data_IF_437974186031
#
_entry.id   IF_437974186031
#
_cell.length_a   1.000
_cell.length_b   1.000
_cell.length_c   1.000
_cell.angle_alpha   90.00
_cell.angle_beta   90.00
_cell.angle_gamma   90.00
#
_symmetry.space_group_name_H-M   'P 1'
#
loop_
_entity.id
_entity.type
_entity.pdbx_description
1 polymer ?
#
# COMPACT_ATOMS: atom_id res chain seq x y z
N UNK A 1 -31.56 7.08 -5.78
CA UNK A 1 -30.74 6.32 -4.60
C UNK A 1 -29.27 6.34 -4.75
N UNK A 2 -28.64 6.75 -3.63
CA UNK A 2 -27.06 7.22 -3.73
C UNK A 2 -26.87 5.78 -3.06
N UNK A 3 -26.14 4.74 -4.45
CA UNK A 3 -25.14 3.50 -4.07
C UNK A 3 -24.48 3.90 -3.03
N UNK A 4 -24.29 3.89 -1.87
CA UNK A 4 -22.63 4.46 -1.25
C UNK A 4 -22.10 3.29 -0.87
N UNK A 5 -20.69 3.20 -2.07
CA UNK A 5 -20.02 2.74 -2.03
C UNK A 5 -19.41 2.10 -1.26
N UNK A 6 -19.26 1.12 -0.22
CA UNK A 6 -18.43 0.78 0.61
C UNK A 6 -17.37 -0.35 -0.31
N UNK A 7 -16.04 0.08 1.25
CA UNK A 7 -15.23 -0.99 0.79
C UNK A 7 -14.22 -1.40 1.99
N UNK A 8 -12.87 -1.97 2.11
CA UNK A 8 -11.99 -2.35 2.67
C UNK A 8 -11.44 -1.27 3.67
N UNK A 9 -11.35 -1.44 4.73
CA UNK A 9 -10.22 -0.69 5.65
C UNK A 9 -8.69 -1.03 5.04
N UNK A 10 -8.09 -0.47 4.92
CA UNK A 10 -6.80 -0.65 3.81
C UNK A 10 -5.64 -1.30 5.04
N UNK A 11 -6.04 -0.61 6.58
CA UNK A 11 -5.26 -1.31 7.84
C UNK A 11 -5.64 -2.82 8.35
N UNK A 12 -7.28 -3.07 8.61
CA UNK A 12 -7.41 -4.16 9.59
C UNK A 12 -8.91 -4.58 8.68
N UNK A 13 -9.06 -4.55 7.42
CA UNK A 13 -9.54 -5.04 6.37
C UNK A 13 -11.33 -5.05 6.86
N UNK A 14 -12.09 -4.25 7.80
CA UNK A 14 -13.19 -3.97 8.24
C UNK A 14 -13.70 -3.05 6.95
N UNK A 15 -14.47 -3.97 6.89
CA UNK A 15 -15.66 -3.21 5.61
C UNK A 15 -16.29 -2.08 6.31
N UNK A 16 -16.49 -0.77 5.44
CA UNK A 16 -16.34 0.77 5.86
C UNK A 16 -17.08 1.91 4.89
N UNK A 17 -17.63 2.78 5.19
CA UNK A 17 -18.17 3.48 4.36
C UNK A 17 -16.99 4.97 4.13
N UNK A 18 -16.00 5.44 4.87
CA UNK A 18 -15.25 6.57 5.26
C UNK A 18 -14.01 6.29 4.41
N UNK A 19 -13.89 7.24 3.24
CA UNK A 19 -13.23 7.49 2.30
C UNK A 19 -12.17 8.49 2.86
N UNK A 20 -10.73 8.58 2.36
CA UNK A 20 -10.17 9.70 2.15
C UNK A 20 -10.30 10.96 1.28
N UNK A 21 -10.75 11.71 1.70
CA UNK A 21 -11.83 12.66 0.70
C UNK A 21 -10.71 13.53 -0.09
N UNK A 22 -9.47 13.45 0.33
CA UNK A 22 -8.27 14.29 -0.46
C UNK A 22 -7.84 13.55 -1.75
N UNK A 23 -8.43 11.63 -1.20
CA UNK A 23 -7.99 10.94 -2.67
C UNK A 23 -9.14 10.27 -3.52
N UNK A 24 -10.16 10.47 -2.79
CA UNK A 24 -11.85 11.02 -3.64
C UNK A 24 -11.57 11.67 -4.62
N UNK A 25 -10.95 12.74 -4.31
CA UNK A 25 -11.15 14.07 -5.28
C UNK A 25 -9.91 13.75 -6.56
N UNK A 26 -8.92 12.64 -6.33
CA UNK A 26 -8.57 12.41 -7.32
C UNK A 26 -8.70 11.19 -8.16
N UNK A 27 -9.85 10.69 -8.12
CA UNK A 27 -10.66 9.60 -8.48
C UNK A 27 -10.11 8.51 -7.44
N UNK A 28 -9.53 8.20 -6.99
CA UNK A 28 -9.72 7.07 -5.41
C UNK A 28 -10.32 6.95 -4.39
N UNK A 29 -10.84 5.80 -4.80
CA UNK A 29 -11.53 5.26 -3.32
C UNK A 29 -11.02 4.27 -2.46
N UNK A 30 -10.03 4.86 -1.05
CA UNK A 30 -9.35 4.43 -0.55
C UNK A 30 -10.26 4.99 0.90
N UNK A 31 -10.53 3.20 1.46
CA UNK A 31 -10.84 3.51 2.68
C UNK A 31 -10.14 2.71 3.90
N UNK A 32 -10.76 3.95 5.44
CA UNK A 32 -10.33 3.48 6.49
C UNK A 32 -11.73 3.74 7.44
N UNK A 33 -11.93 2.67 8.08
CA UNK A 33 -12.76 1.96 9.21
C UNK A 33 -13.01 3.44 9.98
N UNK A 34 -11.60 4.06 10.64
CA UNK A 34 -11.54 4.98 11.29
C UNK A 34 -10.85 6.25 11.66
N UNK A 35 -10.78 7.51 11.88
CA UNK A 35 -9.42 7.60 12.15
C UNK A 35 -8.40 8.06 12.89
N UNK A 36 -8.40 6.78 13.37
CA UNK A 36 -7.39 6.22 14.35
C UNK A 36 -6.23 5.50 13.13
N UNK A 37 -6.81 4.51 12.42
CA UNK A 37 -6.03 3.89 11.35
C UNK A 37 -5.64 5.01 10.40
N UNK A 38 -6.37 6.18 10.28
CA UNK A 38 -5.75 7.18 9.22
C UNK A 38 -4.70 7.42 9.83
N UNK A 39 -4.88 8.37 10.77
CA UNK A 39 -3.65 8.50 11.61
C UNK A 39 -2.50 7.91 11.94
N UNK A 40 -2.58 6.37 11.73
CA UNK A 40 -1.91 5.46 11.89
C UNK A 40 -0.29 5.69 10.82
N UNK A 41 -1.71 5.53 9.67
CA UNK A 41 -0.56 5.51 8.22
C UNK A 41 -0.69 6.91 7.50
N UNK A 42 -0.95 7.96 8.48
CA UNK A 42 -1.13 9.22 7.97
C UNK A 42 0.21 10.07 7.70
N UNK A 43 1.44 9.70 8.27
CA UNK A 43 2.84 10.03 7.63
C UNK A 43 3.26 9.43 6.55
N UNK A 44 2.89 8.21 6.41
CA UNK A 44 3.05 7.29 4.29
C UNK A 44 2.20 8.04 3.69
N UNK A 45 1.00 7.90 4.27
CA UNK A 45 -0.05 8.00 3.51
C UNK A 45 -0.18 9.68 2.58
N UNK A 46 0.31 10.42 3.45
CA UNK A 46 0.13 12.08 2.94
C UNK A 46 1.28 11.99 1.94
N UNK A 47 2.29 11.21 1.81
CA UNK A 47 3.47 11.13 0.55
C UNK A 47 2.89 10.83 -0.80
N UNK A 48 2.09 10.16 -0.59
CA UNK A 48 0.95 9.75 -2.17
C UNK A 48 -0.67 10.09 -1.71
N UNK A 49 -1.13 11.04 -1.01
CA UNK A 49 -2.47 11.66 -0.66
C UNK A 49 -2.59 12.69 -1.39
N UNK A 50 -3.63 13.00 -2.21
CA UNK A 50 -4.48 13.93 -2.46
C UNK A 50 -4.33 14.53 -4.06
N UNK A 51 -4.67 15.55 -4.64
CA UNK A 51 -4.45 15.76 -6.19
C UNK A 51 -3.23 16.25 -6.73
N UNK A 52 -3.05 15.35 -7.48
CA UNK A 52 -1.50 15.77 -7.96
C UNK A 52 -0.62 14.63 -7.47
N UNK A 53 -0.58 13.97 -6.55
CA UNK A 53 0.35 12.92 -5.54
C UNK A 53 -0.56 11.68 -5.56
N UNK A 54 -2.25 11.22 -5.56
CA UNK A 54 -2.89 10.13 -5.40
C UNK A 54 -3.03 9.31 -6.50
N UNK A 55 -2.75 10.02 -7.68
CA UNK A 55 -2.92 9.79 -8.89
C UNK A 55 -1.88 10.95 -9.76
N UNK A 56 -0.63 10.18 -9.96
CA UNK A 56 0.36 10.59 -10.89
C UNK A 56 -0.06 11.08 -12.36
N UNK A 57 -0.64 10.20 -12.92
CA UNK A 57 -1.63 10.41 -14.29
C UNK A 57 -2.77 11.14 -14.66
N UNK A 58 -3.23 11.67 -13.76
CA UNK A 58 -4.21 12.87 -14.02
C UNK A 58 -3.30 14.04 -13.35
N UNK A 59 -2.47 13.97 -13.34
CA UNK A 59 -1.45 15.64 -13.08
C UNK A 59 -0.06 15.43 -14.15
N UNK A 60 -0.50 16.26 -15.21
CA UNK A 60 0.41 16.49 -16.21
C UNK A 60 1.52 17.02 -15.71
N UNK A 61 2.54 16.48 -15.37
CA UNK A 61 3.43 17.38 -14.32
C UNK A 61 4.73 16.34 -13.42
N UNK A 62 6.16 15.90 -13.89
CA UNK A 62 7.24 15.95 -13.55
C UNK A 62 7.55 15.81 -12.36
N UNK A 63 7.06 15.80 -11.49
CA UNK A 63 6.81 16.44 -9.84
C UNK A 63 7.28 14.79 -9.21
N UNK A 64 6.61 13.75 -9.31
CA UNK A 64 6.93 12.14 -9.27
C UNK A 64 8.31 11.54 -9.14
N UNK A 65 8.65 12.14 -10.39
CA UNK A 65 11.04 11.60 -10.07
C UNK A 65 11.85 12.22 -9.02
N UNK A 66 10.99 13.59 -7.97
CA UNK A 66 11.68 14.19 -7.18
C UNK A 66 11.62 13.85 -5.81
N UNK A 67 10.90 12.33 -6.00
CA UNK A 67 10.80 11.64 -4.05
C UNK A 67 11.27 10.61 -4.55
N UNK A 68 13.12 10.41 -3.55
CA UNK A 68 13.82 9.20 -3.79
C UNK A 68 13.15 8.10 -3.40
N UNK A 69 12.80 8.17 -1.80
CA UNK A 69 11.60 7.40 -1.55
C UNK A 69 11.00 6.46 -2.44
N UNK A 70 10.02 7.01 -2.97
CA UNK A 70 9.04 6.66 -3.65
C UNK A 70 9.62 6.27 -5.11
N UNK A 71 10.65 6.40 -5.52
CA UNK A 71 11.21 6.07 -6.44
C UNK A 71 11.86 4.54 -6.20
N UNK A 72 12.42 4.45 -5.03
CA UNK A 72 12.75 2.76 -4.58
C UNK A 72 11.64 1.73 -4.47
N UNK A 73 10.47 2.30 -3.86
CA UNK A 73 9.57 1.29 -4.01
C UNK A 73 8.75 1.06 -5.66
N UNK A 74 8.84 1.94 -6.46
CA UNK A 74 8.47 1.93 -8.06
C UNK A 74 9.27 1.36 -8.93
N UNK A 75 10.57 1.09 -8.48
CA UNK A 75 11.58 0.76 -8.77
C UNK A 75 11.39 -0.73 -8.50
N UNK A 76 10.92 -1.23 -7.27
CA UNK A 76 11.16 -2.79 -6.71
C UNK A 76 9.75 -3.56 -7.40
N UNK A 77 9.29 -2.52 -7.66
CA UNK A 77 7.85 -3.49 -8.55
C UNK A 77 7.53 -2.94 -9.86
N UNK A 78 8.36 -1.79 -10.40
CA UNK A 78 8.71 -2.12 -11.77
C UNK A 78 6.71 -1.32 -11.99
N UNK A 79 6.53 -0.09 -11.75
CA UNK A 79 5.08 0.94 -11.39
C UNK A 79 5.50 2.09 -12.29
N UNK A 80 6.22 2.19 -13.37
CA UNK A 80 6.79 2.98 -14.22
C UNK A 80 6.50 3.79 -15.25
N UNK A 81 5.90 2.94 -15.82
CA UNK A 81 5.61 3.13 -17.32
C UNK A 81 4.07 2.44 -17.98
N UNK A 82 2.96 2.94 -17.53
CA UNK A 82 1.54 2.88 -17.95
C UNK A 82 0.60 3.72 -16.94
N UNK A 83 -0.82 4.12 -17.78
CA UNK A 83 -1.77 4.50 -17.43
C UNK A 83 -3.13 3.75 -16.09
N UNK A 84 -2.48 2.47 -16.11
CA UNK A 84 -3.55 1.43 -15.72
C UNK A 84 -4.40 1.98 -13.75
N UNK A 85 -5.06 2.04 -13.83
CA UNK A 85 -6.31 2.71 -12.48
C UNK A 85 -5.30 2.22 -11.47
N UNK A 86 -5.14 0.59 -11.49
CA UNK A 86 -4.70 0.49 -10.32
C UNK A 86 -3.17 0.00 -9.46
N UNK A 87 -2.52 0.68 -10.73
CA UNK A 87 -1.15 1.08 -10.01
C UNK A 87 -1.00 2.74 -8.57
N UNK A 88 -1.94 3.23 -9.18
CA UNK A 88 -2.33 4.37 -8.16
C UNK A 88 -2.87 3.78 -7.30
N UNK A 89 -3.63 3.03 -6.74
CA UNK A 89 -4.02 2.14 -5.31
C UNK A 89 -2.92 1.28 -4.98
N UNK A 90 -2.20 0.81 -5.92
CA UNK A 90 -1.81 0.06 -5.71
C UNK A 90 -0.27 0.23 -4.72
N UNK A 91 0.43 1.57 -5.44
CA UNK A 91 0.86 2.20 -4.61
C UNK A 91 0.56 2.67 -3.23
N UNK A 92 -0.92 3.02 -3.09
CA UNK A 92 -0.94 3.65 -1.56
C UNK A 92 -0.97 2.13 -0.80
N UNK A 93 -1.60 1.23 -0.96
CA UNK A 93 -1.27 -0.02 -0.30
C UNK A 93 0.04 -0.42 -0.21
N UNK A 94 1.49 -0.23 -0.99
CA UNK A 94 2.62 -0.70 -0.66
C UNK A 94 2.93 0.34 0.08
N UNK A 95 2.93 1.71 0.15
CA UNK A 95 3.23 2.41 1.24
C UNK A 95 3.05 2.30 2.35
N UNK A 96 1.77 1.97 2.80
CA UNK A 96 1.49 1.37 3.88
C UNK A 96 1.55 0.45 4.56
N UNK A 97 1.73 -0.54 3.42
CA UNK A 97 2.50 -2.06 4.12
C UNK A 97 3.85 -1.50 4.44
N UNK A 98 4.28 -0.67 4.06
CA UNK A 98 6.12 -0.84 4.13
C UNK A 98 6.20 0.15 5.65
N UNK A 99 5.07 1.55 5.89
CA UNK A 99 5.45 2.07 7.03
C UNK A 99 4.73 1.25 7.86
N UNK A 100 3.72 0.42 8.36
CA UNK A 100 3.36 -0.46 8.89
C UNK A 100 5.00 -1.34 9.70
N UNK A 101 5.38 -1.72 8.19
CA UNK A 101 7.09 -2.73 8.79
C UNK A 101 7.89 -2.38 8.96
N UNK A 102 8.07 -1.20 9.05
CA UNK A 102 9.38 -0.24 9.50
C UNK A 102 9.95 -0.42 10.98
N UNK A 103 8.23 -0.13 12.06
CA UNK A 103 8.25 -0.56 13.02
C UNK A 103 8.36 -1.66 13.89
N UNK A 104 8.12 -2.59 13.06
CA UNK A 104 7.85 -4.23 13.23
C UNK A 104 9.54 -4.96 13.41
N UNK A 105 10.88 -4.07 12.79
CA UNK A 105 12.22 -3.87 12.59
C UNK A 105 12.68 -4.58 14.31
N UNK A 106 11.88 -3.63 14.95
CA UNK A 106 12.39 -3.53 16.71
C UNK A 106 12.19 -4.62 17.20
N UNK A 107 12.84 -5.84 18.20
CA UNK A 107 12.78 -6.82 18.69
C UNK A 107 11.35 -6.71 19.69
N UNK A 108 11.08 -5.50 20.15
CA UNK A 108 9.78 -5.13 20.86
C UNK A 108 8.76 -4.62 20.45
N UNK A 109 8.82 -4.69 18.84
CA UNK A 109 7.69 -4.29 18.09
C UNK A 109 6.24 -4.36 18.90
N UNK A 110 4.81 -3.43 18.42
CA UNK A 110 3.87 -3.76 19.24
C UNK A 110 3.05 -4.71 18.54
N UNK A 111 2.53 -5.64 19.67
CA UNK A 111 1.88 -6.93 18.06
C UNK A 111 0.11 -6.66 17.81
N UNK A 112 -0.13 -5.80 17.95
CA UNK A 112 -1.12 -4.76 17.18
C UNK A 112 -0.64 -4.52 15.62
N UNK A 113 0.72 -3.65 15.59
CA UNK A 113 0.87 -3.47 14.27
C UNK A 113 1.18 -4.42 13.53
N UNK A 114 1.92 -5.20 14.20
CA UNK A 114 2.08 -6.81 13.59
C UNK A 114 0.89 -7.51 13.20
N UNK A 115 -0.27 -7.23 13.97
CA UNK A 115 -1.46 -7.79 12.96
C UNK A 115 -1.97 -6.88 12.28
N UNK A 116 -2.20 -5.78 11.98
CA UNK A 116 -2.08 -4.49 10.92
C UNK A 116 -1.39 -4.55 9.85
N UNK A 117 -0.35 -4.61 9.86
CA UNK A 117 0.91 -5.41 8.92
C UNK A 117 0.10 -6.55 7.95
N UNK A 118 -0.03 -7.63 8.96
CA UNK A 118 -0.04 -8.99 8.16
C UNK A 118 -1.57 -8.84 7.76
N UNK A 119 -2.60 -7.86 8.13
CA UNK A 119 -4.14 -7.59 7.63
C UNK A 119 -3.65 -6.85 6.09
N UNK A 120 -3.14 -5.91 6.07
CA UNK A 120 -2.43 -5.08 5.05
C UNK A 120 -1.67 -5.89 4.12
N UNK A 121 -0.82 -6.35 4.23
CA UNK A 121 -0.67 -7.60 3.00
C UNK A 121 -1.09 -8.59 2.43
N UNK A 122 -2.11 -9.17 3.40
CA UNK A 122 -3.27 -9.98 3.00
C UNK A 122 -4.38 -9.66 1.65
N UNK A 123 -4.84 -7.93 2.34
CA UNK A 123 -5.52 -7.52 1.23
C UNK A 123 -5.06 -6.99 0.59
N UNK A 124 -3.75 -6.42 0.18
CA UNK A 124 -2.61 -6.32 -0.69
C UNK A 124 -2.39 -7.36 -1.91
N UNK A 125 -2.47 -8.95 -1.13
CA UNK A 125 -1.82 -10.07 -2.05
C UNK A 125 -3.55 -10.30 -3.21
N UNK A 126 -4.54 -10.17 -1.91
CA UNK A 126 -5.88 -9.64 -2.10
C UNK A 126 -6.59 -9.19 -3.69
N UNK A 127 -5.72 -7.70 -3.48
CA UNK A 127 -6.11 -7.17 -4.76
C UNK A 127 -5.31 -7.07 -5.45
N UNK A 128 -4.32 -7.56 -5.60
CA UNK A 128 -3.07 -8.03 -6.72
C UNK A 128 -3.90 -8.91 -7.22
N UNK A 129 -4.52 -10.05 -7.13
CA UNK A 129 -4.86 -11.64 -7.68
C UNK A 129 -6.65 -10.88 -7.99
N UNK A 130 -6.92 -10.21 -7.88
CA UNK A 130 -8.20 -9.84 -8.35
C UNK A 130 -8.18 -8.66 -9.10
N UNK A 131 -7.76 -7.49 -9.17
CA UNK A 131 -7.40 -6.62 -10.27
C UNK A 131 -6.17 -6.81 -10.94
N UNK A 132 -4.85 -6.63 -10.28
CA UNK A 132 -3.98 -6.85 -11.20
C UNK A 132 -4.10 -7.80 -11.92
N UNK A 133 -3.91 -9.24 -11.29
CA UNK A 133 -3.84 -10.27 -12.15
C UNK A 133 -4.64 -10.18 -13.89
N UNK A 134 -5.68 -10.43 -13.67
CA UNK A 134 -6.47 -9.95 -14.74
C UNK A 134 -6.22 -8.77 -15.76
N UNK A 135 -5.88 -7.97 -14.93
CA UNK A 135 -5.53 -7.00 -16.15
C UNK A 135 -4.16 -7.19 -17.02
N UNK A 136 -2.92 -7.43 -16.01
CA UNK A 136 -1.22 -7.77 -16.39
C UNK A 136 -0.98 -8.90 -15.71
N UNK A 137 -0.87 -9.76 -15.85
CA UNK A 137 -0.61 -11.20 -15.03
C UNK A 137 0.79 -11.50 -14.95
N UNK A 138 1.54 -11.13 -16.04
CA UNK A 138 3.24 -10.82 -15.56
C UNK A 138 3.32 -10.10 -14.45
N UNK A 139 3.25 -8.99 -14.69
CA UNK A 139 3.18 -7.94 -13.72
C UNK A 139 2.99 -8.39 -12.51
N UNK A 140 1.48 -8.81 -12.11
CA UNK A 140 0.95 -9.23 -11.25
C UNK A 140 1.83 -10.17 -10.27
N UNK A 141 2.36 -11.40 -11.06
CA UNK A 141 3.31 -12.73 -10.64
C UNK A 141 4.90 -11.97 -10.13
N UNK A 142 5.13 -10.96 -11.34
CA UNK A 142 6.24 -10.24 -10.81
C UNK A 142 6.10 -9.39 -9.01
N UNK A 143 5.03 -9.02 -9.14
CA UNK A 143 4.91 -7.90 -7.40
C UNK A 143 4.59 -9.23 -6.43
N UNK A 144 4.15 -9.87 -6.52
CA UNK A 144 4.18 -11.50 -5.95
C UNK A 144 5.00 -12.20 -5.31
N UNK A 145 5.99 -12.15 -6.40
CA UNK A 145 7.44 -12.65 -5.97
C UNK A 145 8.04 -11.75 -5.25
N UNK A 146 8.08 -10.48 -5.49
CA UNK A 146 8.60 -9.53 -4.35
C UNK A 146 8.53 -9.34 -3.31
N UNK A 147 7.03 -9.57 -3.32
CA UNK A 147 6.82 -9.27 -1.79
C UNK A 147 6.76 -11.03 -0.69
N UNK A 148 7.10 -11.96 -1.74
CA UNK A 148 7.22 -13.26 -0.90
C UNK A 148 9.08 -13.27 -0.62
N UNK A 149 9.84 -12.15 -1.88
CA UNK A 149 11.03 -12.35 -1.28
C UNK A 149 11.28 -11.47 -0.05
N UNK A 150 10.83 -10.27 0.13
CA UNK A 150 10.99 -9.66 1.35
C UNK A 150 10.45 -10.27 2.71
N UNK A 151 9.79 -10.71 2.23
CA UNK A 151 8.87 -11.57 3.68
C UNK A 151 10.05 -12.58 4.35
N UNK A 152 10.36 -13.55 3.12
CA UNK A 152 11.43 -14.29 3.68
C UNK A 152 12.89 -14.13 3.98
N UNK A 153 13.41 -12.67 3.53
CA UNK A 153 14.33 -11.75 4.11
C UNK A 153 14.16 -11.45 5.46
N UNK A 154 13.23 -11.12 5.81
CA UNK A 154 12.92 -10.49 7.07
C UNK A 154 13.13 -11.34 8.09
N UNK A 155 12.40 -13.16 7.69
CA UNK A 155 12.26 -14.29 8.50
C UNK A 155 13.73 -14.80 9.02
N UNK A 156 14.24 -14.97 7.83
CA UNK A 156 15.73 -15.03 7.55
C UNK A 156 16.62 -14.05 8.73
N UNK A 157 16.79 -12.71 8.25
CA UNK A 157 17.01 -11.95 9.67
C UNK A 157 16.79 -11.70 10.92
N UNK A 158 15.65 -12.71 11.14
CA UNK A 158 14.83 -12.81 12.47
C UNK A 158 16.17 -13.47 13.36
N UNK A 159 15.87 -15.41 12.49
CA UNK A 159 16.29 -16.17 12.80
C UNK A 159 17.87 -16.27 13.13
N UNK A 160 19.00 -15.06 12.17
CA UNK A 160 20.24 -15.14 12.29
C UNK A 160 20.64 -14.30 13.97
N UNK A 161 19.62 -13.62 14.39
CA UNK A 161 20.10 -13.10 15.59
C UNK A 161 19.48 -13.76 17.06
N UNK A 162 19.08 -14.75 16.89
CA UNK A 162 18.77 -15.85 18.18
C UNK A 162 19.87 -16.96 17.99
N UNK A 163 20.85 -16.92 17.41
CA UNK A 163 22.34 -17.47 17.72
C UNK A 163 23.80 -16.50 18.07
N UNK A 164 23.21 -15.79 18.75
CA UNK A 164 24.21 -14.81 19.35
C UNK A 164 24.27 -14.32 20.95
#
# INVERSE_FOLDING_TARGET
MDTQTTGECLVCGTETKNRCSACTKAGLDLFFCSPEHQKLVWSPHKLVCGPGKANPWTCRLSTWRKWPGLARIAVIYGIFEDTSGWRCELLHRLVIANALFEPLREPNADLRLRRFHDSSVTLMRSYINNVVAPTDPECAKCILAAMDLMWFASRMASLAWDDY
#
